data_IF_123141458213
#
_entry.id   IF_123141458213
#
_cell.length_a   1.000
_cell.length_b   1.000
_cell.length_c   1.000
_cell.angle_alpha   90.00
_cell.angle_beta   90.00
_cell.angle_gamma   90.00
#
_symmetry.space_group_name_H-M   'P 1'
#
loop_
_entity.id
_entity.type
_entity.pdbx_description
1 polymer ?
#
# COMPACT_ATOMS: atom_id res chain seq x y z
N UNK A 1 -32.31 -21.77 42.16
CA UNK A 1 -32.63 -20.60 40.63
C UNK A 1 -31.68 -19.87 40.70
N UNK A 2 -31.92 -18.75 41.59
CA UNK A 2 -31.27 -17.19 41.69
C UNK A 2 -29.64 -17.42 41.09
N UNK A 3 -29.38 -18.12 42.02
CA UNK A 3 -27.31 -18.81 41.55
C UNK A 3 -27.06 -18.86 40.17
N UNK A 4 -28.05 -19.48 39.51
CA UNK A 4 -27.33 -19.48 38.23
C UNK A 4 -27.81 -18.96 37.19
N UNK A 5 -28.90 -17.59 37.95
CA UNK A 5 -29.29 -16.58 36.78
C UNK A 5 -28.20 -15.66 37.20
N UNK A 6 -27.37 -15.51 38.45
CA UNK A 6 -26.21 -14.51 38.44
C UNK A 6 -25.34 -14.91 37.97
N UNK A 7 -24.42 -16.17 37.59
CA UNK A 7 -23.41 -16.96 37.19
C UNK A 7 -23.86 -17.08 35.34
N UNK A 8 -25.09 -17.15 35.12
CA UNK A 8 -25.30 -16.68 33.24
C UNK A 8 -25.32 -15.33 33.37
N UNK A 9 -25.80 -14.14 33.78
CA UNK A 9 -25.42 -12.73 33.52
C UNK A 9 -24.31 -12.60 33.88
N UNK A 10 -23.17 -13.15 34.34
CA UNK A 10 -21.70 -12.98 34.76
C UNK A 10 -20.94 -13.36 33.54
N UNK A 11 -21.29 -14.99 33.28
CA UNK A 11 -20.76 -15.19 31.75
C UNK A 11 -21.05 -14.19 30.52
N UNK A 12 -22.19 -13.79 30.46
CA UNK A 12 -22.78 -12.91 29.49
C UNK A 12 -22.04 -12.04 29.13
N UNK A 13 -21.85 -11.03 30.46
CA UNK A 13 -21.09 -9.86 30.74
C UNK A 13 -19.35 -9.94 30.15
N UNK A 14 -19.34 -10.80 30.30
CA UNK A 14 -17.79 -11.06 29.84
C UNK A 14 -17.16 -11.44 28.49
N UNK A 15 -18.14 -11.85 27.80
CA UNK A 15 -18.04 -11.84 26.25
C UNK A 15 -18.98 -10.24 25.46
N UNK A 16 -19.18 -9.92 26.46
CA UNK A 16 -19.04 -8.27 26.06
C UNK A 16 -17.72 -7.60 25.87
N UNK A 17 -16.75 -7.83 26.67
CA UNK A 17 -16.37 -6.81 26.89
C UNK A 17 -14.74 -7.19 25.85
N UNK A 18 -15.13 -7.99 25.22
CA UNK A 18 -13.93 -8.23 24.54
C UNK A 18 -14.38 -7.84 22.93
N UNK A 19 -15.72 -7.52 22.60
CA UNK A 19 -16.23 -6.87 21.21
C UNK A 19 -15.88 -5.18 20.84
N UNK A 20 -14.91 -4.83 21.65
CA UNK A 20 -14.74 -3.15 21.65
C UNK A 20 -12.95 -3.17 21.35
N UNK A 21 -12.30 -4.06 20.91
CA UNK A 21 -11.13 -4.28 20.52
C UNK A 21 -11.36 -4.08 19.24
N UNK A 22 -10.66 -2.55 18.71
CA UNK A 22 -10.23 -2.34 17.08
C UNK A 22 -9.94 -3.05 16.44
N UNK A 23 -11.08 -3.77 15.47
CA UNK A 23 -10.60 -5.13 14.39
C UNK A 23 -9.74 -3.98 13.08
N UNK A 24 -8.49 -3.90 13.07
CA UNK A 24 -7.59 -3.44 12.32
C UNK A 24 -8.08 -4.10 10.83
N UNK A 25 -8.70 -3.93 10.16
CA UNK A 25 -9.05 -4.63 8.65
C UNK A 25 -7.70 -4.31 8.05
N UNK A 26 -6.79 -5.88 7.90
CA UNK A 26 -5.33 -6.12 7.36
C UNK A 26 -5.81 -6.52 5.72
N UNK A 27 -5.69 -5.52 4.85
CA UNK A 27 -5.77 -6.05 3.32
C UNK A 27 -4.43 -6.59 2.96
N UNK A 28 -4.52 -7.84 2.60
CA UNK A 28 -2.96 -7.88 1.37
C UNK A 28 -2.68 -7.72 0.25
N UNK A 29 -2.09 -6.08 0.61
CA UNK A 29 -2.05 -5.48 -1.01
C UNK A 29 -0.91 -6.57 -1.72
N UNK A 30 0.12 -7.05 -0.98
CA UNK A 30 1.07 -8.51 -1.91
C UNK A 30 0.09 -9.08 -2.81
N UNK A 31 -1.28 -9.46 -1.81
CA UNK A 31 -1.97 -10.63 -2.40
C UNK A 31 -2.53 -10.14 -3.50
N UNK A 32 -3.33 -8.97 -3.42
CA UNK A 32 -3.79 -8.28 -4.84
C UNK A 32 -3.12 -7.55 -5.66
N UNK A 33 -1.60 -7.10 -5.25
CA UNK A 33 -0.58 -7.16 -6.27
C UNK A 33 -1.16 -8.41 -7.81
N UNK A 34 -1.23 -8.80 -7.19
CA UNK A 34 -0.93 -10.44 -8.29
C UNK A 34 -1.91 -10.37 -9.21
N UNK A 35 -3.12 -9.32 -9.16
CA UNK A 35 -4.25 -8.85 -10.12
C UNK A 35 -3.96 -7.86 -10.98
N UNK A 36 -2.83 -7.44 -10.72
CA UNK A 36 -2.96 -6.04 -11.33
C UNK A 36 -1.67 -6.92 -12.72
N UNK A 37 -2.13 -5.78 -13.65
CA UNK A 37 -1.81 -5.98 -14.51
C UNK A 37 -1.26 -4.30 -15.40
N UNK A 38 -0.31 -5.05 -16.56
CA UNK A 38 -0.02 -3.46 -17.06
C UNK A 38 -0.82 -3.30 -18.36
N UNK A 39 -0.55 -2.00 -18.22
CA UNK A 39 -2.15 -1.12 -19.36
C UNK A 39 -3.60 -1.21 -18.90
N UNK A 40 -3.22 -2.04 -17.45
CA UNK A 40 -4.56 -1.86 -16.38
C UNK A 40 -4.96 -0.17 -16.64
N UNK A 41 -6.20 0.10 -16.13
CA UNK A 41 -7.37 1.08 -16.19
C UNK A 41 -7.10 1.91 -14.62
N UNK A 42 -7.19 3.06 -14.37
CA UNK A 42 -6.93 3.54 -12.71
C UNK A 42 -8.33 3.24 -11.99
N UNK A 43 -9.58 3.16 -12.61
CA UNK A 43 -10.58 2.43 -12.42
C UNK A 43 -10.73 0.44 -12.03
N UNK A 44 -9.82 -0.10 -13.23
CA UNK A 44 -10.03 -1.40 -12.58
C UNK A 44 -8.65 -1.79 -11.47
N UNK A 45 -7.41 -0.68 -11.08
CA UNK A 45 -6.39 -0.84 -10.39
C UNK A 45 -7.63 -0.38 -8.61
N UNK A 46 -8.54 0.29 -8.99
CA UNK A 46 -9.38 0.83 -7.99
C UNK A 46 -10.34 -0.46 -7.66
N UNK A 47 -11.09 -1.42 -8.40
CA UNK A 47 -11.97 -2.67 -8.14
C UNK A 47 -10.86 -3.71 -7.24
N UNK A 48 -9.49 -3.41 -7.54
CA UNK A 48 -8.36 -4.60 -7.25
C UNK A 48 -8.01 -3.79 -5.67
N UNK A 49 -7.57 -3.02 -6.09
CA UNK A 49 -6.72 -2.38 -4.55
C UNK A 49 -7.28 -1.94 -3.78
N UNK A 50 -8.71 -1.37 -4.13
CA UNK A 50 -9.59 0.08 -3.75
C UNK A 50 -8.80 1.46 -3.12
N UNK A 51 -9.45 2.24 -2.78
CA UNK A 51 -9.23 3.76 -2.60
C UNK A 51 -7.57 3.51 -1.97
N UNK A 52 -6.93 4.51 -2.96
CA UNK A 52 -5.64 4.87 -2.18
C UNK A 52 -5.28 5.33 -1.16
N UNK A 53 -4.16 5.47 0.10
CA UNK A 53 -3.90 5.94 0.83
C UNK A 53 -3.30 7.71 1.00
N UNK A 54 -1.90 7.42 -0.50
CA UNK A 54 -1.58 8.86 -1.22
C UNK A 54 -1.32 8.58 -2.59
N UNK A 55 -2.47 9.82 -3.27
CA UNK A 55 -1.98 9.83 -4.46
C UNK A 55 -0.39 11.00 -4.77
N UNK A 56 0.16 10.70 -5.90
CA UNK A 56 1.31 11.59 -6.12
C UNK A 56 1.52 11.34 -7.69
N UNK A 57 1.07 13.10 -7.76
CA UNK A 57 1.23 13.11 -9.50
C UNK A 57 1.81 14.39 -9.65
N UNK A 58 3.00 13.56 -10.71
CA UNK A 58 3.77 14.45 -11.51
C UNK A 58 3.73 15.02 -13.25
N UNK A 59 4.62 15.79 -13.65
CA UNK A 59 4.53 15.78 -15.62
C UNK A 59 4.94 14.07 -15.75
N UNK A 60 5.03 13.52 -15.49
CA UNK A 60 6.00 12.41 -16.58
C UNK A 60 4.97 10.85 -16.09
N UNK A 61 4.34 10.75 -14.65
CA UNK A 61 3.57 10.11 -13.85
C UNK A 61 2.40 10.25 -12.80
N UNK A 62 1.87 9.42 -12.46
CA UNK A 62 1.21 9.38 -11.27
C UNK A 62 1.58 8.18 -10.53
N UNK A 63 1.31 7.75 -9.34
CA UNK A 63 1.71 7.09 -8.24
C UNK A 63 0.34 6.86 -7.46
N UNK A 64 0.17 5.94 -6.97
CA UNK A 64 -0.93 5.30 -5.99
C UNK A 64 -0.46 4.66 -4.96
N UNK A 65 -0.31 5.14 -3.88
CA UNK A 65 -0.05 4.23 -2.73
C UNK A 65 -0.62 3.77 -1.80
N UNK A 66 -0.30 2.55 -1.46
CA UNK A 66 -1.19 1.96 -0.41
C UNK A 66 -0.45 1.38 0.39
N UNK A 67 -0.88 1.06 2.09
CA UNK A 67 -0.42 0.74 2.65
C UNK A 67 -1.41 0.40 4.52
N UNK A 68 -0.87 -0.32 5.11
CA UNK A 68 -1.90 -0.83 6.00
C UNK A 68 -1.55 -0.19 7.55
N UNK A 69 -2.47 0.46 8.07
CA UNK A 69 -2.04 0.71 9.40
C UNK A 69 -0.72 -0.30 10.30
N UNK A 70 -0.25 0.06 10.99
CA UNK A 70 1.18 -0.47 11.49
C UNK A 70 0.83 -1.10 12.77
N UNK A 71 1.00 -1.88 14.04
CA UNK A 71 0.14 -2.29 14.78
C UNK A 71 1.22 -1.96 15.68
N UNK A 72 1.37 -1.74 16.80
CA UNK A 72 2.77 -1.29 17.84
C UNK A 72 2.60 -1.57 19.40
N UNK A 73 2.70 -3.16 19.28
CA UNK A 73 1.70 -3.40 21.19
C UNK A 73 0.54 -3.22 20.97
N UNK A 74 0.06 -2.09 21.52
CA UNK A 74 -1.57 -1.96 21.28
C UNK A 74 -2.06 -0.48 20.95
N UNK A 75 -1.41 -0.02 20.22
CA UNK A 75 -0.99 1.58 19.36
C UNK A 75 -1.48 0.55 17.91
N UNK A 76 -2.27 1.54 17.54
CA UNK A 76 -2.32 1.49 15.79
C UNK A 76 -1.79 2.81 15.79
N UNK A 77 -1.00 2.72 14.42
CA UNK A 77 0.00 3.68 14.09
C UNK A 77 -0.33 3.72 12.44
N UNK A 78 -1.14 4.66 12.06
CA UNK A 78 -1.16 5.23 10.57
C UNK A 78 -0.12 5.68 9.79
N UNK A 79 1.00 5.02 9.55
CA UNK A 79 2.53 5.42 8.80
C UNK A 79 2.73 4.93 7.99
N UNK A 80 2.95 5.18 6.80
CA UNK A 80 3.19 4.78 5.18
C UNK A 80 5.11 3.80 5.83
N UNK A 81 5.68 4.75 6.38
CA UNK A 81 7.11 4.32 6.47
C UNK A 81 6.88 2.85 7.84
N UNK A 82 5.74 2.79 8.63
CA UNK A 82 6.38 1.72 9.50
C UNK A 82 5.24 0.26 8.96
N UNK A 83 4.85 0.43 7.62
CA UNK A 83 4.02 -0.26 6.87
C UNK A 83 4.76 -1.35 6.62
N UNK A 84 4.47 -2.57 7.10
CA UNK A 84 5.27 -3.90 6.67
C UNK A 84 4.13 -4.33 5.21
N UNK A 85 3.32 -3.61 4.63
CA UNK A 85 2.73 -4.24 3.79
C UNK A 85 2.42 -2.83 3.33
N UNK A 86 3.02 -2.47 1.99
CA UNK A 86 2.98 -1.58 1.15
C UNK A 86 3.30 -1.54 -0.09
N UNK A 87 2.11 -0.95 -0.90
CA UNK A 87 2.47 -1.46 -2.21
C UNK A 87 2.29 0.11 -3.15
N UNK A 88 3.29 0.56 -4.13
CA UNK A 88 3.05 1.58 -5.32
C UNK A 88 2.70 1.31 -6.47
N UNK A 89 1.45 1.72 -6.97
CA UNK A 89 1.37 1.47 -8.38
C UNK A 89 1.48 2.86 -9.11
N UNK A 90 1.87 2.49 -10.29
CA UNK A 90 2.69 3.76 -11.15
C UNK A 90 1.89 3.74 -12.58
N UNK A 91 1.09 4.65 -12.88
CA UNK A 91 0.85 4.85 -13.98
C UNK A 91 1.02 6.17 -15.16
N UNK A 92 1.11 6.11 -15.93
CA UNK A 92 1.55 6.86 -17.38
C UNK A 92 0.34 6.98 -18.37
N UNK A 93 0.15 8.27 -18.49
CA UNK A 93 -1.47 8.59 -19.28
C UNK A 93 -2.55 7.60 -18.88
N UNK A 94 -2.43 7.70 -17.62
CA UNK A 94 -4.08 6.92 -16.89
C UNK A 94 -3.77 4.96 -16.68
N UNK A 95 -2.55 4.68 -17.28
CA UNK A 95 -2.57 2.74 -17.62
C UNK A 95 -1.41 2.87 -16.96
N UNK A 96 -1.51 1.76 -16.18
CA UNK A 96 -0.82 1.23 -15.26
C UNK A 96 0.79 0.88 -15.71
N UNK A 97 1.54 0.97 -15.54
CA UNK A 97 3.13 0.67 -16.33
C UNK A 97 4.25 0.42 -15.30
N UNK A 98 4.20 0.01 -13.81
CA UNK A 98 4.40 -0.67 -12.84
C UNK A 98 4.02 -0.79 -11.47
N UNK A 99 3.81 -1.72 -10.55
CA UNK A 99 3.68 -1.52 -9.33
C UNK A 99 4.66 -2.45 -8.87
N UNK A 100 5.06 -2.34 -6.65
CA UNK A 100 5.80 -3.01 -6.00
C UNK A 100 5.98 -2.19 -4.89
N UNK A 101 6.66 -2.89 -4.07
CA UNK A 101 7.54 -1.73 -3.33
C UNK A 101 8.58 -0.81 -3.39
N UNK A 102 8.25 0.10 -3.84
CA UNK A 102 8.48 1.49 -4.54
C UNK A 102 8.97 2.29 -3.50
N UNK A 103 10.24 2.21 -2.43
CA UNK A 103 10.59 3.49 -1.55
C UNK A 103 11.19 4.27 -2.65
N UNK A 104 11.05 5.97 -1.49
CA UNK A 104 12.39 6.74 -2.25
C UNK A 104 13.21 6.93 -2.62
N UNK A 105 14.31 5.88 -2.12
CA UNK A 105 15.52 5.46 -2.39
C UNK A 105 15.64 4.45 -3.84
N UNK A 106 14.75 3.67 -3.95
CA UNK A 106 14.52 3.21 -5.52
C UNK A 106 14.54 4.29 -6.58
N UNK A 107 13.71 4.84 -6.27
CA UNK A 107 13.53 5.87 -7.31
C UNK A 107 14.76 7.05 -7.52
N UNK A 108 15.48 7.26 -6.71
CA UNK A 108 16.78 7.72 -7.00
C UNK A 108 17.37 7.15 -7.11
N UNK A 109 18.04 5.98 -7.40
CA UNK A 109 18.56 5.30 -7.96
C UNK A 109 18.13 4.70 -8.96
N UNK A 110 16.85 5.10 -10.10
CA UNK A 110 16.37 4.56 -11.08
C UNK A 110 16.62 6.27 -11.92
N UNK A 111 16.48 7.09 -11.06
CA UNK A 111 16.72 8.50 -11.78
C UNK A 111 18.32 8.39 -12.12
N UNK A 112 19.19 8.38 -11.04
CA UNK A 112 20.61 8.61 -11.17
C UNK A 112 20.95 7.62 -12.51
N UNK A 113 20.82 6.45 -12.46
CA UNK A 113 20.69 5.12 -13.86
C UNK A 113 20.10 5.86 -15.24
N UNK A 114 19.50 6.49 -15.26
CA UNK A 114 18.52 7.18 -16.24
C UNK A 114 19.41 8.20 -16.85
N UNK A 115 19.64 9.19 -15.88
CA UNK A 115 21.35 10.13 -16.08
C UNK A 115 22.40 9.63 -16.46
N UNK A 116 23.12 8.46 -15.85
CA UNK A 116 24.33 7.88 -16.26
C UNK A 116 24.03 7.15 -17.85
N UNK A 117 22.61 6.26 -17.97
CA UNK A 117 22.70 6.10 -19.58
C UNK A 117 22.49 7.37 -20.38
N UNK A 118 21.59 8.30 -20.14
CA UNK A 118 21.36 9.52 -20.75
C UNK A 118 22.87 10.48 -21.34
N UNK A 119 23.75 10.59 -20.56
CA UNK A 119 25.35 10.82 -20.45
C UNK A 119 26.22 9.65 -21.51
N UNK A 120 25.62 8.60 -21.17
CA UNK A 120 26.74 7.48 -22.01
C UNK A 120 26.28 7.48 -23.31
N UNK A 121 25.00 7.41 -23.69
CA UNK A 121 24.36 7.80 -25.50
C UNK A 121 24.43 9.31 -26.25
N UNK A 122 25.08 10.25 -24.89
CA UNK A 122 25.42 11.88 -25.87
C UNK A 122 27.18 11.45 -25.86
N UNK A 123 27.75 11.15 -24.97
CA UNK A 123 29.12 10.93 -25.27
C UNK A 123 29.32 9.67 -26.57
N UNK A 124 28.07 8.74 -26.71
CA UNK A 124 28.50 7.82 -28.53
C UNK A 124 27.69 8.82 -29.28
N UNK A 125 26.93 9.88 -29.02
CA UNK A 125 26.45 10.44 -30.28
C UNK A 125 27.34 11.43 -30.97
N UNK A 126 28.34 11.55 -29.34
CA UNK A 126 29.25 13.38 -30.23
C UNK A 126 30.60 12.50 -30.96
N UNK A 127 30.38 11.14 -31.10
CA UNK A 127 31.77 10.56 -31.70
C UNK A 127 31.67 10.02 -33.29
N UNK A 128 30.38 10.35 -33.75
CA UNK A 128 29.69 10.35 -35.41
C UNK A 128 29.95 11.81 -36.00
#
# INVERSE_FOLDING_TARGET
MKKYLCAALLGLSSLTITACAPTVQKIDYNQKSMLLSLGMSKNDVMQVMGTPRRTDVNQERERWIYWNKAVYGYTVVDNEQLATDRLTVTFVNGKVTKWGQQTLTDDILESSQKTAQAYAEAAKGAKK
#
